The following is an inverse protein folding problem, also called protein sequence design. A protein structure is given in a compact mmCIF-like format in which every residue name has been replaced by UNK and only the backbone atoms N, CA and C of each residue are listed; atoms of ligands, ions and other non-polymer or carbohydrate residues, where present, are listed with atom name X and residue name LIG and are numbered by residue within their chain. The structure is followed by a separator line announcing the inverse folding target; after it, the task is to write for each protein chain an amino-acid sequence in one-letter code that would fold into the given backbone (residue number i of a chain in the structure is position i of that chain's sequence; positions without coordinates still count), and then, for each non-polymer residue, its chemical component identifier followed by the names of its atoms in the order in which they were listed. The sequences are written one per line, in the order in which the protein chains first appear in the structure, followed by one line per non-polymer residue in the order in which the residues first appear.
data_IF_166536469398
#
_entry.id   IF_166536469398
#
_cell.length_a   1.000
_cell.length_b   1.000
_cell.length_c   1.000
_cell.angle_alpha   90.00
_cell.angle_beta   90.00
_cell.angle_gamma   90.00
#
_symmetry.space_group_name_H-M   'P 1'
#
loop_
_entity.id
_entity.type
_entity.pdbx_description
1 polymer ?
#
# COMPACT_ATOMS: atom_id res chain seq x y z
N UNK A 1 -11.62 -0.21 -10.95
CA UNK A 1 -10.79 0.82 -11.21
C UNK A 1 -10.99 2.40 -10.44
N UNK A 2 -12.23 2.87 -10.77
CA UNK A 2 -12.85 4.10 -11.14
C UNK A 2 -12.84 4.83 -8.87
N UNK A 3 -12.41 3.58 -8.27
CA UNK A 3 -12.91 3.68 -6.85
C UNK A 3 -11.86 5.04 -6.17
N UNK A 4 -10.47 5.46 -6.89
CA UNK A 4 -9.66 6.57 -6.26
C UNK A 4 -10.37 8.21 -6.38
N UNK A 5 -11.13 7.70 -8.29
CA UNK A 5 -11.84 8.68 -8.56
C UNK A 5 -12.60 10.17 -7.84
N UNK A 6 -13.30 9.65 -6.85
CA UNK A 6 -14.30 10.59 -5.79
C UNK A 6 -13.05 11.65 -4.97
N UNK A 7 -12.30 10.50 -4.77
CA UNK A 7 -11.06 11.01 -3.55
C UNK A 7 -10.21 12.04 -4.25
N UNK A 8 -9.45 11.84 -5.37
CA UNK A 8 -8.89 12.57 -6.09
C UNK A 8 -9.48 13.89 -6.56
N UNK A 9 -10.71 13.85 -6.96
CA UNK A 9 -11.30 15.25 -7.32
C UNK A 9 -11.28 16.06 -6.07
N UNK A 10 -11.98 15.36 -4.78
CA UNK A 10 -12.45 16.44 -3.64
C UNK A 10 -10.43 16.83 -2.71
N UNK A 11 -9.76 16.38 -3.29
CA UNK A 11 -8.36 16.20 -2.93
C UNK A 11 -7.62 17.49 -3.63
N UNK A 12 -7.94 17.56 -4.88
CA UNK A 12 -7.60 18.54 -5.97
C UNK A 12 -8.53 20.09 -5.70
N UNK A 13 -9.70 19.46 -5.32
CA UNK A 13 -10.88 20.37 -5.76
C UNK A 13 -10.10 21.50 -4.14
N UNK A 14 -9.89 20.37 -3.21
CA UNK A 14 -10.34 21.70 -1.72
C UNK A 14 -8.44 22.14 -1.84
N UNK A 15 -7.98 21.28 -2.55
CA UNK A 15 -6.46 21.98 -2.46
C UNK A 15 -5.93 23.21 -3.22
N UNK A 16 -6.62 23.15 -4.71
CA UNK A 16 -6.88 23.79 -5.49
C UNK A 16 -7.36 25.40 -4.64
N UNK A 17 -8.13 25.22 -3.71
CA UNK A 17 -8.80 26.44 -3.25
C UNK A 17 -8.15 27.05 -1.86
N UNK A 18 -6.80 26.27 -1.45
CA UNK A 18 -5.77 26.33 0.10
C UNK A 18 -6.74 26.15 0.78
N UNK A 19 -7.89 24.97 0.77
CA UNK A 19 -8.25 24.52 2.17
C UNK A 19 -7.63 22.66 2.31
N UNK A 20 -6.29 22.98 2.86
CA UNK A 20 -5.19 21.82 2.86
C UNK A 20 -5.99 21.02 4.02
N UNK A 21 -6.42 21.80 5.08
CA UNK A 21 -7.46 20.95 6.26
C UNK A 21 -8.54 19.72 6.12
N UNK A 22 -9.11 20.49 4.89
CA UNK A 22 -10.70 19.74 4.23
C UNK A 22 -9.72 18.84 2.90
N UNK A 23 -8.50 18.81 2.45
CA UNK A 23 -8.11 17.89 1.34
C UNK A 23 -7.13 16.60 2.05
N UNK A 24 -7.10 17.12 3.17
CA UNK A 24 -6.40 15.69 4.43
C UNK A 24 -7.15 14.78 4.01
N UNK A 25 -8.60 14.39 4.72
CA UNK A 25 -9.20 13.15 4.70
C UNK A 25 -9.61 12.55 3.03
N UNK A 26 -9.42 13.12 2.59
CA UNK A 26 -9.76 13.64 0.85
C UNK A 26 -8.63 12.37 0.66
N UNK A 27 -7.53 12.98 0.67
CA UNK A 27 -6.14 12.91 0.40
C UNK A 27 -5.54 11.46 1.20
N UNK A 28 -6.31 11.37 2.52
CA UNK A 28 -6.00 10.23 3.05
C UNK A 28 -6.70 8.70 2.71
N UNK A 29 -7.85 9.46 2.16
CA UNK A 29 -8.98 7.99 1.39
C UNK A 29 -8.50 7.84 -0.40
N UNK A 30 -8.18 8.79 -0.84
CA UNK A 30 -7.19 8.45 -2.16
C UNK A 30 -6.13 7.42 -1.36
N UNK A 31 -5.15 8.12 -0.89
CA UNK A 31 -3.92 7.04 -0.96
C UNK A 31 -4.42 5.28 -0.19
N UNK A 32 -5.29 5.33 0.41
CA UNK A 32 -5.70 3.98 0.72
C UNK A 32 -6.64 3.16 -0.82
N UNK A 33 -7.14 4.12 -1.46
CA UNK A 33 -8.28 3.45 -2.29
C UNK A 33 -6.78 3.22 -3.31
N UNK A 34 -5.56 4.11 -3.67
CA UNK A 34 -5.18 3.58 -4.74
C UNK A 34 -4.20 2.32 -4.20
N UNK A 35 -3.71 2.52 -2.88
CA UNK A 35 -3.04 1.44 -2.88
C UNK A 35 -3.71 0.21 -2.75
N UNK A 36 -4.81 -0.06 -2.71
CA UNK A 36 -5.97 -0.84 -2.79
C UNK A 36 -5.88 -1.73 -3.93
N UNK A 37 -5.80 -0.42 -5.36
CA UNK A 37 -6.06 -0.76 -6.30
C UNK A 37 -4.86 -1.66 -6.73
N UNK A 38 -3.42 -0.88 -6.33
CA UNK A 38 -1.92 -1.34 -6.35
C UNK A 38 -1.98 -2.74 -6.00
N UNK A 39 -2.47 -3.10 -4.53
CA UNK A 39 -2.43 -4.40 -3.70
C UNK A 39 -3.12 -5.09 -4.58
N UNK A 40 -3.87 -5.21 -5.41
CA UNK A 40 -4.72 -5.99 -5.89
C UNK A 40 -3.60 -6.53 -7.43
N UNK A 41 -3.13 -5.18 -7.91
CA UNK A 41 -2.31 -5.56 -9.26
C UNK A 41 -0.97 -6.31 -8.72
N UNK A 42 -0.41 -6.06 -7.86
CA UNK A 42 0.46 -6.87 -7.24
C UNK A 42 0.44 -7.99 -7.35
N UNK A 43 -0.70 -9.13 -7.25
CA UNK A 43 -1.49 -10.51 -6.88
C UNK A 43 -1.84 -10.69 -8.14
N UNK A 44 -1.72 -9.50 -9.03
CA UNK A 44 -3.08 -9.88 -10.60
C UNK A 44 -3.98 -10.31 -10.31
N UNK A 45 -4.54 -9.98 -9.42
CA UNK A 45 -6.32 -10.27 -8.92
C UNK A 45 -6.88 -9.20 -9.71
N UNK A 46 -6.53 -8.10 -10.47
CA UNK A 46 -7.24 -7.33 -11.36
C UNK A 46 -8.33 -7.61 -12.21
N UNK A 47 -8.15 -8.76 -12.62
CA UNK A 47 -8.91 -9.45 -13.61
C UNK A 47 -8.43 -9.09 -14.93
N UNK A 48 -7.77 -8.77 -14.96
CA UNK A 48 -6.81 -7.72 -16.48
C UNK A 48 -5.32 -8.80 -16.87
N UNK A 49 -4.92 -8.93 -18.22
CA UNK A 49 -4.08 -9.36 -18.21
C UNK A 49 -2.71 -9.20 -17.89
N UNK A 50 -1.13 -9.63 -17.59
CA UNK A 50 -0.70 -8.81 -17.05
C UNK A 50 0.28 -7.47 -17.44
N UNK A 51 0.13 -7.48 -18.89
CA UNK A 51 0.85 -6.22 -19.44
C UNK A 51 -0.40 -4.77 -19.28
N UNK A 52 -1.80 -5.21 -18.54
CA UNK A 52 -2.77 -3.96 -18.61
C UNK A 52 -2.58 -4.03 -16.89
N UNK A 53 -1.91 -4.89 -16.07
CA UNK A 53 -1.87 -4.93 -14.85
C UNK A 53 -0.46 -4.39 -14.25
N UNK A 54 0.48 -3.96 -15.22
CA UNK A 54 1.66 -3.40 -15.19
C UNK A 54 1.38 -2.11 -15.69
N UNK A 55 0.36 -1.99 -17.04
CA UNK A 55 0.52 -0.68 -17.10
C UNK A 55 -0.01 0.19 -15.90
N UNK A 56 -1.10 -0.49 -15.37
CA UNK A 56 -2.06 0.37 -14.01
C UNK A 56 -1.31 0.94 -13.20
N UNK A 57 -0.01 0.08 -12.19
CA UNK A 57 0.78 0.17 -11.95
C UNK A 57 1.85 1.35 -11.70
N UNK A 58 2.48 1.56 -13.21
CA UNK A 58 2.83 2.40 -14.08
C UNK A 58 2.39 4.02 -13.66
N UNK A 59 0.83 3.93 -14.02
CA UNK A 59 0.00 5.04 -14.18
C UNK A 59 -0.08 5.42 -12.69
N UNK A 60 -0.69 4.32 -11.74
CA UNK A 60 -0.77 5.02 -10.19
C UNK A 60 0.57 5.78 -9.23
N UNK A 61 1.96 5.09 -9.92
CA UNK A 61 2.89 5.15 -9.31
C UNK A 61 3.27 6.90 -8.95
N UNK A 62 3.48 7.52 -10.02
CA UNK A 62 2.95 9.36 -10.00
C UNK A 62 2.16 9.92 -9.00
N UNK A 63 1.49 9.01 -8.96
CA UNK A 63 -0.03 9.47 -7.96
C UNK A 63 0.27 9.11 -6.32
N UNK A 64 0.49 7.76 -6.53
CA UNK A 64 1.27 7.33 -5.05
C UNK A 64 2.46 8.04 -4.15
N UNK A 65 3.49 8.64 -5.81
CA UNK A 65 5.00 9.38 -5.06
C UNK A 65 5.70 8.17 -4.88
N UNK A 66 5.90 6.93 -5.18
CA UNK A 66 6.34 5.57 -4.80
C UNK A 66 6.46 4.75 -6.21
N UNK A 67 7.83 3.65 -6.41
CA UNK A 67 8.01 3.30 -7.66
C UNK A 67 6.93 1.87 -7.34
N UNK A 68 5.72 1.70 -7.66
CA UNK A 68 5.32 0.61 -7.38
C UNK A 68 5.72 -1.00 -7.55
N UNK A 69 6.72 -1.00 -9.12
CA UNK A 69 6.75 -1.91 -9.26
C UNK A 69 8.28 -2.62 -8.41
N UNK A 70 8.87 -1.84 -7.43
CA UNK A 70 9.56 -2.12 -6.29
C UNK A 70 8.79 -2.51 -4.75
N UNK A 71 7.52 -1.83 -4.95
CA UNK A 71 6.57 -2.44 -3.91
C UNK A 71 6.51 -4.04 -4.38
N UNK A 72 5.86 -4.04 -5.57
CA UNK A 72 5.00 -5.49 -5.83
C UNK A 72 6.27 -6.32 -5.56
N UNK A 73 7.32 -6.34 -6.52
CA UNK A 73 8.24 -6.81 -5.62
C UNK A 73 8.87 -7.43 -4.35
N UNK A 74 8.69 -6.44 -3.66
CA UNK A 74 8.84 -6.93 -1.79
C UNK A 74 7.68 -7.36 -1.40
N UNK A 75 6.67 -7.24 -1.56
CA UNK A 75 5.16 -7.68 -1.31
C UNK A 75 5.50 -9.00 -1.59
N UNK A 76 5.92 -9.48 -2.40
CA UNK A 76 5.65 -10.62 -3.22
C UNK A 76 6.38 -11.72 -2.27
N UNK A 77 7.94 -10.96 -2.29
CA UNK A 77 9.11 -11.69 -1.39
C UNK A 77 8.78 -11.98 -0.09
N UNK A 78 7.40 -10.87 0.50
CA UNK A 78 6.77 -10.98 1.93
C UNK A 78 6.15 -11.96 2.14
N UNK A 79 5.25 -12.21 0.91
CA UNK A 79 4.55 -13.02 0.83
C UNK A 79 5.09 -14.68 1.12
N UNK A 80 6.06 -14.51 0.37
CA UNK A 80 6.96 -16.02 0.32
C UNK A 80 7.70 -15.99 1.34
N UNK A 81 8.44 -15.12 1.98
CA UNK A 81 8.98 -15.34 3.48
C UNK A 81 8.90 -14.61 4.52
N UNK A 82 7.57 -14.91 4.19
CA UNK A 82 6.71 -13.51 5.13
C UNK A 82 7.49 -13.46 6.90
N UNK A 83 7.50 -12.91 7.42
CA UNK A 83 8.49 -12.05 8.54
C UNK A 83 9.49 -12.92 8.93
N UNK A 84 10.16 -13.82 7.79
CA UNK A 84 11.42 -14.34 7.86
C UNK A 84 12.54 -13.46 7.73
N UNK A 85 13.57 -13.92 8.00
CA UNK A 85 15.13 -12.94 7.35
C UNK A 85 15.36 -12.36 5.98
N UNK A 86 14.75 -12.77 5.24
CA UNK A 86 14.92 -12.29 3.84
C UNK A 86 14.24 -11.36 3.55
N UNK A 87 12.55 -11.32 4.52
CA UNK A 87 11.95 -10.28 4.33
C UNK A 87 11.76 -9.06 4.43
N UNK A 88 12.75 -7.81 4.00
CA UNK A 88 12.52 -6.90 3.85
C UNK A 88 11.12 -5.82 4.92
N UNK A 89 10.24 -6.18 4.92
CA UNK A 89 8.74 -5.83 5.77
C UNK A 89 9.06 -6.34 6.81
N UNK A 90 9.59 -7.55 7.24
CA UNK A 90 9.62 -8.12 8.86
C UNK A 90 10.60 -7.13 9.42
N UNK A 91 11.13 -6.12 9.68
CA UNK A 91 12.04 -5.27 9.89
C UNK A 91 10.74 -4.17 10.62
N UNK A 92 10.07 -3.77 10.03
CA UNK A 92 9.23 -2.93 10.42
C UNK A 92 7.89 -3.42 11.44
N UNK A 93 7.44 -4.81 10.68
CA UNK A 93 7.05 -5.73 12.16
C UNK A 93 7.25 -5.75 13.34
N UNK A 94 8.88 -6.56 13.97
CA UNK A 94 9.31 -6.35 14.72
C UNK A 94 9.78 -4.88 15.77
N UNK A 95 9.49 -3.90 15.33
CA UNK A 95 9.75 -2.53 15.50
C UNK A 95 8.51 -2.17 16.85
N UNK A 96 8.97 -1.34 17.71
CA UNK A 96 8.13 -0.69 18.65
C UNK A 96 7.38 0.19 18.53
N UNK A 97 6.47 0.55 18.45
CA UNK A 97 5.36 1.66 18.04
C UNK A 97 6.24 2.62 17.39
N UNK A 98 6.93 3.78 18.17
CA UNK A 98 7.44 4.82 17.84
C UNK A 98 8.79 4.43 17.16
N UNK A 99 9.37 3.39 17.26
CA UNK A 99 10.26 2.52 16.43
C UNK A 99 9.78 2.57 14.72
N UNK A 100 8.41 2.15 15.09
CA UNK A 100 8.36 2.08 13.43
C UNK A 100 8.01 3.53 12.52
N UNK A 101 7.32 4.32 13.43
CA UNK A 101 7.15 6.04 12.97
C UNK A 101 8.11 6.65 13.03
N UNK A 102 9.48 6.14 13.23
CA UNK A 102 11.08 6.31 13.00
C UNK A 102 11.61 6.40 12.18
N UNK A 103 11.11 5.06 11.86
CA UNK A 103 11.58 3.99 10.31
C UNK A 103 11.16 4.46 9.30
N UNK A 104 9.45 4.75 9.09
CA UNK A 104 9.02 5.18 8.19
C UNK A 104 9.83 5.58 6.99
N UNK A 105 10.25 6.63 7.05
CA UNK A 105 10.83 7.47 6.32
C UNK A 105 11.94 7.31 5.15
N UNK A 106 12.79 5.87 5.82
CA UNK A 106 13.48 4.92 5.58
C UNK A 106 13.14 3.68 4.93
N UNK A 107 12.04 3.49 5.30
CA UNK A 107 11.09 2.31 4.81
C UNK A 107 11.25 2.58 3.23
N UNK A 108 10.68 3.58 2.14
CA UNK A 108 10.61 3.54 0.97
C UNK A 108 11.58 3.11 -0.03
N UNK A 109 12.97 3.73 1.09
CA UNK A 109 14.12 4.02 0.03
C UNK A 109 14.38 2.24 -0.02
N UNK A 110 14.44 1.62 1.57
CA UNK A 110 14.67 -0.09 1.42
C UNK A 110 13.95 -0.59 0.70
N UNK A 111 12.71 -0.69 0.50
CA UNK A 111 11.69 -0.84 -0.72
C UNK A 111 12.74 -1.09 -1.88
N UNK A 112 12.69 0.03 -2.17
CA UNK A 112 13.64 -0.07 -3.58
C UNK A 112 14.84 -0.48 -3.57
N UNK A 113 15.90 -0.03 -2.65
CA UNK A 113 17.47 -1.09 -2.52
C UNK A 113 17.25 -2.70 -2.54
N UNK A 114 15.81 -2.90 -2.05
CA UNK A 114 15.87 -4.39 -1.72
C UNK A 114 15.29 -4.63 -3.35
N UNK A 115 13.99 -4.03 -4.04
CA UNK A 115 13.60 -4.62 -5.22
C UNK A 115 14.69 -4.75 -6.11
N UNK A 116 15.68 -3.53 -6.20
CA UNK A 116 16.66 -3.53 -7.25
C UNK A 116 17.52 -4.54 -7.03
N UNK A 117 18.36 -5.08 -6.08
CA UNK A 117 18.89 -6.27 -5.50
C UNK A 117 18.30 -7.24 -6.12
N UNK A 118 16.92 -7.69 -5.90
CA UNK A 118 16.42 -8.84 -6.00
C UNK A 118 15.62 -9.05 -7.68
N UNK A 119 15.39 -7.79 -8.01
CA UNK A 119 14.34 -7.72 -9.41
C UNK A 119 15.65 -7.71 -10.80
N UNK A 120 15.16 -8.21 -11.74
CA UNK A 120 16.40 -8.63 -12.99
C UNK A 120 16.21 -7.07 -13.50
N UNK A 121 16.43 -7.22 -15.03
CA UNK A 121 16.84 -5.86 -15.24
C UNK A 121 15.85 -5.06 -15.53
N UNK A 122 14.52 -6.10 -15.87
CA UNK A 122 12.97 -5.23 -16.69
C UNK A 122 12.72 -4.51 -15.08
N UNK A 123 13.04 -5.26 -14.31
CA UNK A 123 11.97 -3.87 -13.09
C UNK A 123 12.87 -3.07 -12.55
N UNK A 124 14.14 -2.91 -12.66
CA UNK A 124 15.30 -1.92 -12.69
C UNK A 124 14.69 -1.14 -13.60
N UNK A 125 14.72 -1.72 -15.18
CA UNK A 125 13.69 -0.93 -16.30
C UNK A 125 12.66 -0.10 -15.61
N UNK A 126 12.09 -0.86 -14.75
CA UNK A 126 10.65 0.06 -14.91
C UNK A 126 10.27 1.07 -13.79
N UNK A 127 10.69 0.68 -12.95
CA UNK A 127 11.88 1.53 -11.72
C UNK A 127 12.10 2.91 -11.84
N UNK A 128 13.24 2.24 -12.96
CA UNK A 128 13.56 4.19 -13.92
C UNK A 128 12.39 4.64 -14.16
N UNK A 129 11.90 4.23 -15.09
CA UNK A 129 10.57 5.12 -15.29
C UNK A 129 9.80 5.73 -14.69
N UNK A 130 9.14 5.23 -13.24
CA UNK A 130 8.02 5.35 -12.43
C UNK A 130 9.00 6.06 -11.82
N UNK A 131 10.01 6.32 -11.35
CA UNK A 131 11.13 7.57 -10.99
C UNK A 131 11.14 8.68 -11.77
N UNK A 132 11.29 8.48 -12.99
CA UNK A 132 11.03 9.78 -14.00
C UNK A 132 10.23 10.21 -14.07
N UNK A 133 8.91 9.86 -14.07
CA UNK A 133 7.07 10.24 -13.32
C UNK A 133 7.46 10.41 -12.79
N UNK A 134 7.56 10.22 -11.61
CA UNK A 134 7.61 10.65 -10.28
C UNK A 134 8.50 12.25 -10.01
N UNK A 135 9.42 12.25 -10.54
CA UNK A 135 10.56 13.45 -11.10
C UNK A 135 9.40 14.51 -11.87
N UNK A 136 9.10 14.22 -12.54
CA UNK A 136 8.25 15.25 -13.60
C UNK A 136 7.58 15.62 -12.69
N UNK A 137 6.21 15.03 -11.90
CA UNK A 137 5.63 15.72 -11.01
C UNK A 137 6.27 16.47 -10.34
N UNK A 138 7.28 16.27 -9.45
CA UNK A 138 8.05 17.52 -8.80
C UNK A 138 8.51 18.58 -9.41
N UNK A 139 8.75 18.38 -10.43
CA UNK A 139 9.22 19.38 -11.84
C UNK A 139 7.90 20.31 -12.03
N UNK A 140 6.96 19.67 -12.65
CA UNK A 140 6.02 20.20 -12.62
C UNK A 140 5.11 21.16 -11.79
N UNK A 141 5.24 20.43 -9.97
CA UNK A 141 4.68 20.94 -9.21
C UNK A 141 5.14 22.52 -8.90
N UNK A 142 6.68 22.45 -9.27
CA UNK A 142 7.73 23.38 -8.77
C UNK A 142 7.85 24.63 -9.90
N UNK A 143 7.75 24.01 -11.12
CA UNK A 143 7.67 25.18 -11.82
C UNK A 143 6.25 26.20 -12.12
N UNK A 144 5.15 25.05 -12.13
CA UNK A 144 3.78 25.69 -11.85
C UNK A 144 3.08 26.14 -10.99
N UNK A 145 3.87 26.07 -9.51
CA UNK A 145 3.62 26.19 -8.48
C UNK A 145 1.89 26.16 -8.09
N UNK A 146 1.21 25.25 -9.10
CA UNK A 146 -0.35 25.06 -8.75
C UNK A 146 -0.39 23.99 -7.31
N UNK A 147 -1.34 24.73 -6.67
CA UNK A 147 -1.38 24.20 -5.24
C UNK A 147 -2.00 22.93 -5.03
N UNK A 148 -2.97 22.66 -5.92
CA UNK A 148 -3.56 21.14 -5.69
C UNK A 148 -2.18 20.27 -6.42
N UNK A 149 -1.06 20.67 -6.50
CA UNK A 149 0.33 19.81 -7.35
C UNK A 149 1.07 19.33 -6.37
N UNK A 150 1.44 20.77 -5.56
CA UNK A 150 2.22 21.01 -5.06
C UNK A 150 2.07 20.08 -3.37
N UNK A 151 0.27 20.38 -2.96
CA UNK A 151 -0.09 19.57 -2.15
C UNK A 151 0.15 18.34 -2.19
N UNK A 152 -0.53 17.86 -3.42
CA UNK A 152 -0.73 15.97 -3.59
C UNK A 152 1.22 15.26 -3.15
N UNK A 153 1.78 16.35 -4.50
CA UNK A 153 3.28 15.35 -4.34
C UNK A 153 4.12 15.66 -2.81
N UNK A 154 3.73 16.84 -2.26
CA UNK A 154 4.33 16.42 -0.60
C UNK A 154 3.32 15.53 0.36
N UNK A 155 1.89 15.66 0.05
CA UNK A 155 1.33 14.74 1.32
C UNK A 155 1.01 13.30 0.70
N UNK A 156 1.26 12.97 -0.22
CA UNK A 156 1.72 11.42 -0.90
C UNK A 156 2.85 11.12 -0.52
N UNK A 157 4.42 11.84 -0.42
CA UNK A 157 5.41 11.62 -0.28
C UNK A 157 5.59 11.38 1.31
N UNK A 158 4.83 12.40 1.99
CA UNK A 158 4.63 11.90 3.63
C UNK A 158 4.18 10.92 3.79
N UNK A 159 2.68 10.38 3.74
CA UNK A 159 2.18 9.45 3.55
C UNK A 159 3.54 7.66 3.50
N UNK A 160 3.71 8.45 2.18
CA UNK A 160 4.76 6.69 1.87
C UNK A 160 5.30 6.91 3.20
N UNK A 161 5.53 7.62 3.75
CA UNK A 161 6.70 7.17 5.19
C UNK A 161 5.94 7.06 6.05
N UNK A 162 4.45 6.83 5.77
CA UNK A 162 3.80 6.01 7.09
C UNK A 162 3.33 4.66 6.59
N UNK A 163 4.04 3.86 5.46
CA UNK A 163 3.46 2.78 4.40
C UNK A 163 3.87 1.76 5.85
N UNK A 164 5.37 1.39 6.26
CA UNK A 164 6.13 0.89 7.26
C UNK A 164 4.55 0.60 8.35
N UNK A 165 4.25 1.74 8.34
CA UNK A 165 3.29 1.28 10.25
C UNK A 165 1.88 0.86 9.66
N UNK A 166 1.18 1.36 9.08
CA UNK A 166 -0.71 0.86 8.66
C UNK A 166 0.03 -0.50 7.46
N UNK A 167 0.76 -0.59 6.55
CA UNK A 167 0.94 -1.65 5.86
C UNK A 167 1.70 -2.96 6.28
N UNK A 168 2.62 -2.49 6.90
CA UNK A 168 3.23 -3.74 7.67
C UNK A 168 2.92 -4.30 9.60
N UNK A 169 3.33 -2.63 10.21
CA UNK A 169 3.30 -3.15 11.87
C UNK A 169 1.66 -2.89 12.29
N UNK A 170 1.08 -2.78 12.01
CA UNK A 170 -0.22 -2.49 12.38
C UNK A 170 -0.88 -4.05 11.91
N UNK A 171 -0.22 -4.99 11.00
CA UNK A 171 -1.09 -6.30 10.78
C UNK A 171 0.22 -6.93 10.58
N UNK A 172 1.33 -7.08 11.50
CA UNK A 172 2.31 -7.64 11.29
C UNK A 172 2.63 -7.91 13.05
N UNK A 173 2.78 -6.91 13.88
CA UNK A 173 3.14 -6.49 14.96
C UNK A 173 2.87 -7.66 15.94
N UNK A 174 4.04 -8.51 16.75
CA UNK A 174 3.92 -9.74 17.55
C UNK A 174 3.47 -11.35 16.69
N UNK A 175 3.53 -11.29 15.60
CA UNK A 175 2.40 -12.82 14.96
C UNK A 175 4.06 -13.53 14.35
N UNK A 176 5.50 -12.83 15.06
CA UNK A 176 6.61 -13.87 14.26
C UNK A 176 6.53 -15.17 14.85
N UNK A 177 5.61 -15.66 15.73
CA UNK A 177 5.69 -17.27 16.44
C UNK A 177 4.22 -17.45 16.13
N UNK A 178 3.56 -16.70 15.30
CA UNK A 178 1.79 -17.31 15.68
C UNK A 178 1.58 -18.44 14.13
N UNK A 179 0.72 -19.24 14.14
CA UNK A 179 0.80 -19.83 12.87
C UNK A 179 0.04 -18.97 11.34
N UNK A 180 -0.56 -18.15 11.71
CA UNK A 180 -1.08 -17.52 11.06
C UNK A 180 -0.23 -15.53 11.07
N UNK A 181 1.34 -15.92 10.70
CA UNK A 181 1.97 -14.60 10.98
C UNK A 181 1.47 -13.21 10.23
N UNK A 182 -0.28 -12.92 10.38
CA UNK A 182 -0.52 -12.07 10.34
C UNK A 182 -1.74 -11.43 11.04
N UNK A 183 -2.48 -9.99 11.44
CA UNK A 183 -3.70 -9.70 12.17
C UNK A 183 -4.30 -9.97 10.84
N UNK A 184 -6.02 -9.87 11.74
CA UNK A 184 -7.02 -9.45 10.47
C UNK A 184 -8.01 -8.49 11.70
N UNK A 185 -9.16 -8.09 10.74
CA UNK A 185 -9.88 -6.96 11.60
C UNK A 185 -11.59 -7.38 11.29
N UNK A 186 -11.63 -7.78 12.46
CA UNK A 186 -13.67 -7.84 12.27
C UNK A 186 -14.24 -6.71 12.46
N UNK A 187 -15.69 -6.95 12.05
CA UNK A 187 -16.50 -5.67 11.82
C UNK A 187 -16.59 -4.72 10.27
N UNK A 188 -17.87 -4.42 10.34
CA UNK A 188 -18.72 -4.07 9.43
C UNK A 188 -18.57 -2.93 8.75
N UNK A 189 -18.26 -2.32 10.28
CA UNK A 189 -17.93 -0.60 9.66
C UNK A 189 -16.04 -0.68 9.26
N UNK A 190 -15.42 -0.87 10.43
CA UNK A 190 -13.90 -0.83 10.31
C UNK A 190 -13.69 -1.05 8.98
N UNK A 191 -13.89 -2.45 8.55
CA UNK A 191 -13.71 -2.84 7.30
C UNK A 191 -14.41 -2.24 5.63
N UNK A 192 -15.62 -1.32 6.34
CA UNK A 192 -15.92 -0.42 5.29
C UNK A 192 -14.79 1.17 4.77
N UNK A 193 -14.16 1.61 6.39
CA UNK A 193 -13.67 2.30 6.06
C UNK A 193 -12.35 2.12 5.55
N UNK A 194 -11.85 0.95 6.15
CA UNK A 194 -10.11 0.06 5.86
C UNK A 194 -10.47 -0.34 4.34
N UNK A 195 -11.54 -0.18 3.60
CA UNK A 195 -11.75 -1.37 2.31
C UNK A 195 -11.59 -2.23 2.24
N UNK A 196 -11.68 -2.91 3.38
CA UNK A 196 -10.97 -4.37 3.61
C UNK A 196 -9.32 -4.44 3.71
N UNK A 197 -8.58 -3.46 3.87
CA UNK A 197 -7.19 -3.84 3.10
C UNK A 197 -6.76 -4.91 4.96
N UNK A 198 -7.22 -4.00 5.54
CA UNK A 198 -6.71 -5.48 7.35
C UNK A 198 -7.50 -6.46 7.08
N UNK A 199 -8.35 -6.98 6.58
CA UNK A 199 -8.43 -8.42 6.48
C UNK A 199 -7.07 -9.20 6.03
N UNK A 200 -6.22 -9.04 6.94
CA UNK A 200 -4.51 -9.27 5.90
C UNK A 200 -4.39 -10.71 6.19
N UNK A 201 -4.40 -11.54 7.21
CA UNK A 201 -4.62 -12.97 7.54
C UNK A 201 -5.25 -13.89 6.39
N UNK A 202 -6.69 -13.24 5.83
CA UNK A 202 -7.32 -13.54 4.87
C UNK A 202 -6.31 -13.18 3.81
N UNK A 203 -5.77 -12.43 3.19
CA UNK A 203 -5.19 -12.29 2.50
C UNK A 203 -4.26 -12.96 2.15
N UNK A 204 -3.66 -13.38 3.64
CA UNK A 204 -2.03 -13.89 2.81
C UNK A 204 -2.36 -15.59 2.91
N UNK A 205 -3.39 -15.72 3.51
CA UNK A 205 -3.64 -17.63 3.36
C UNK A 205 -4.09 -17.10 1.87
N UNK A 206 -4.80 -16.06 0.70
CA UNK A 206 -5.65 -16.35 -0.33
C UNK A 206 -5.49 -15.24 -0.96
N UNK A 207 -4.08 -14.46 -1.28
CA UNK A 207 -3.42 -13.31 -1.97
C UNK A 207 -4.16 -13.61 -3.60
N UNK A 208 -4.61 -14.57 -4.14
CA UNK A 208 -5.14 -14.06 -5.26
C UNK A 208 -6.54 -13.74 -4.57
N UNK A 209 -7.27 -13.63 -3.92
CA UNK A 209 -8.78 -13.47 -4.07
C UNK A 209 -8.42 -11.62 -3.78
N UNK A 210 -8.62 -11.14 -4.46
CA UNK A 210 -8.90 -9.26 -4.22
C UNK A 210 -9.90 -8.50 -3.23
N UNK A 211 -9.33 -7.56 -3.19
CA UNK A 211 -9.54 -7.20 -1.77
C UNK A 211 -10.93 -7.01 -1.35
N UNK A 212 -11.82 -6.83 -2.27
CA UNK A 212 -13.59 -6.48 -2.34
C UNK A 212 -14.04 -7.79 -1.74
N UNK A 213 -13.38 -8.85 -2.12
CA UNK A 213 -14.21 -10.36 -1.71
C UNK A 213 -13.82 -10.84 -0.87
N UNK A 214 -11.83 -10.03 0.36
CA UNK A 214 -12.10 -10.95 1.40
C UNK A 214 -13.24 -10.76 2.57
N UNK A 215 -13.73 -9.71 2.57
CA UNK A 215 -15.39 -9.64 3.37
C UNK A 215 -16.09 -11.27 2.93
N UNK A 216 -15.94 -11.69 2.01
CA UNK A 216 -17.04 -12.77 1.86
C UNK A 216 -16.20 -14.59 2.27
N UNK A 217 -14.39 -13.84 1.99
CA UNK A 217 -13.64 -14.86 2.78
C UNK A 217 -13.64 -14.85 4.21
N UNK A 218 -13.66 -13.72 4.69
CA UNK A 218 -13.38 -13.89 6.03
C UNK A 218 -14.76 -14.45 6.99
N UNK A 219 -15.85 -14.16 6.55
CA UNK A 219 -17.07 -15.00 6.79
C UNK A 219 -17.24 -16.66 6.56
N UNK A 220 -16.57 -16.93 5.44
CA UNK A 220 -16.39 -18.52 5.09
C UNK A 220 -15.38 -18.79 6.09
N UNK A 221 -14.31 -18.38 6.11
CA UNK A 221 -13.30 -18.53 7.09
C UNK A 221 -13.52 -18.83 8.60
N UNK A 222 -14.46 -17.92 9.19
CA UNK A 222 -15.08 -17.42 10.33
C UNK A 222 -16.06 -18.94 10.73
N UNK A 223 -16.11 -19.71 9.71
CA UNK A 223 -17.37 -21.02 9.98
C UNK A 223 -16.17 -21.94 9.98
N UNK A 224 -15.16 -22.17 9.59
CA UNK A 224 -14.31 -23.89 9.43
C UNK A 224 -13.10 -23.49 10.17
N UNK A 225 -12.61 -22.49 10.11
CA UNK A 225 -11.43 -21.95 10.61
C UNK A 225 -11.25 -20.80 11.44
N UNK A 226 -12.22 -20.30 12.48
CA UNK A 226 -12.14 -19.36 13.06
C UNK A 226 -10.79 -18.73 14.00
N UNK A 227 -10.06 -19.82 14.46
CA UNK A 227 -9.09 -19.57 14.94
C UNK A 227 -7.73 -18.70 14.49
N UNK A 228 -7.86 -18.19 12.85
CA UNK A 228 -7.62 -17.22 11.97
C UNK A 228 -7.81 -15.89 12.27
N UNK A 229 -8.97 -15.73 13.24
CA UNK A 229 -9.59 -14.20 13.39
C UNK A 229 -9.03 -14.15 15.23
N UNK A 230 -8.25 -15.46 15.72
CA UNK A 230 -7.45 -14.78 16.73
C UNK A 230 -5.82 -14.01 17.18
N UNK A 231 -5.99 -13.50 15.99
CA UNK A 231 -5.00 -12.03 16.54
C UNK A 231 -5.79 -10.80 15.32
N UNK A 232 -6.55 -10.08 16.36
CA UNK A 232 -6.78 -8.59 15.48
C UNK A 232 -5.83 -7.23 15.45
N UNK A 233 -6.24 -6.72 14.84
CA UNK A 233 -5.53 -5.46 14.49
C UNK A 233 -5.91 -4.52 15.71
N UNK A 234 -6.85 -4.33 16.28
CA UNK A 234 -7.53 -3.68 17.30
C UNK A 234 -7.69 -4.74 18.40
#
# INVERSE_FOLDING_TARGET
MLLPAPWLAGAIWFAAHGQYLLALPFTFFLFLTLLRVAHNAYHNALGLPRWATDLVLLALSPLMMLPLHAVKVTHLEHHKHCLGEADIESEAGRKSFWGVLAYGPRFPIDVMRAAWRVGGVHIRWRMGVEAGLIAGVWVAAFTTGWPALVYNAVVMTAGECLTAFFAVWVVHHGTEHHVYPARTQRGWLKNRISYSMFLHAEHHLFPAVPTFRLRELARRLDRVAPEIAGKQVL
#
